data_IF_470349758071
#
_entry.id   IF_470349758071
#
_cell.length_a   1.000
_cell.length_b   1.000
_cell.length_c   1.000
_cell.angle_alpha   90.00
_cell.angle_beta   90.00
_cell.angle_gamma   90.00
#
_symmetry.space_group_name_H-M   'P 1'
#
loop_
_entity.id
_entity.type
_entity.pdbx_description
1 polymer ?
#
# COMPACT_ATOMS: atom_id res chain seq x y z
N UNK A 1 -6.09 0.67 -5.14
CA UNK A 1 -5.11 0.83 -4.81
C UNK A 1 -5.11 1.62 -5.72
N UNK A 2 -4.02 2.72 -5.39
CA UNK A 2 -3.00 3.61 -6.53
C UNK A 2 -1.72 4.05 -5.40
N UNK A 3 -1.09 4.35 -6.80
CA UNK A 3 0.28 5.24 -6.10
C UNK A 3 0.24 6.34 -5.74
N UNK A 4 0.69 6.64 -4.70
CA UNK A 4 0.12 8.82 -4.07
C UNK A 4 1.67 9.18 -3.67
N UNK A 5 1.97 10.28 -4.39
CA UNK A 5 2.89 11.00 -3.86
C UNK A 5 2.46 11.14 -2.71
N UNK A 6 3.92 10.69 -2.31
CA UNK A 6 4.67 11.68 -0.24
C UNK A 6 4.54 12.41 -0.42
N UNK A 7 3.95 13.09 0.64
CA UNK A 7 3.94 14.19 1.25
C UNK A 7 4.93 14.49 2.36
N UNK A 8 5.18 15.79 2.00
CA UNK A 8 6.67 16.05 2.57
C UNK A 8 5.94 17.97 3.35
N UNK A 9 6.11 17.16 4.84
CA UNK A 9 5.69 18.64 5.81
C UNK A 9 6.54 18.83 7.04
N UNK A 10 6.37 19.46 7.79
CA UNK A 10 7.01 19.99 9.38
C UNK A 10 7.38 18.18 10.09
N UNK A 11 6.57 17.03 10.01
CA UNK A 11 6.62 15.87 10.71
C UNK A 11 6.81 14.83 9.56
N UNK A 12 6.91 14.78 8.09
CA UNK A 12 6.92 13.80 6.95
C UNK A 12 8.43 14.43 6.41
N UNK A 13 9.00 13.54 6.35
CA UNK A 13 10.51 13.89 5.58
C UNK A 13 11.25 12.64 4.69
N UNK A 14 11.76 12.81 3.77
CA UNK A 14 12.49 12.29 2.83
C UNK A 14 13.64 12.87 2.61
N UNK A 15 14.91 11.86 3.08
CA UNK A 15 16.01 12.42 3.01
C UNK A 15 16.76 11.07 2.36
N UNK A 16 17.88 11.45 1.83
CA UNK A 16 19.03 10.23 0.96
C UNK A 16 20.04 10.39 1.33
N UNK A 17 21.15 9.40 1.15
CA UNK A 17 22.65 9.64 1.29
C UNK A 17 23.16 8.82 0.20
N UNK A 18 24.10 8.80 0.17
CA UNK A 18 25.23 7.65 -1.03
C UNK A 18 25.99 7.51 -0.14
N UNK A 19 26.10 5.72 -0.21
CA UNK A 19 26.91 5.30 0.70
C UNK A 19 27.78 4.36 -0.08
N UNK A 20 29.36 4.44 0.37
CA UNK A 20 30.01 2.92 -0.53
C UNK A 20 29.68 2.07 -0.18
N UNK A 21 29.36 1.46 1.08
CA UNK A 21 28.51 0.09 1.78
C UNK A 21 26.79 -0.38 1.57
N UNK A 22 26.56 -1.19 1.48
CA UNK A 22 25.06 -1.22 1.36
C UNK A 22 24.92 -0.98 3.06
N UNK A 23 24.90 -0.34 3.97
CA UNK A 23 24.45 -0.23 4.61
C UNK A 23 24.46 1.23 5.41
N UNK A 24 23.33 2.07 6.04
CA UNK A 24 23.28 2.68 5.73
C UNK A 24 23.29 3.67 7.44
N UNK A 25 24.26 3.87 7.79
CA UNK A 25 25.02 4.72 8.96
C UNK A 25 24.45 5.66 9.37
N UNK A 26 24.14 6.14 10.38
CA UNK A 26 24.33 7.77 11.07
C UNK A 26 25.61 8.62 9.98
N UNK A 27 25.22 9.73 9.98
CA UNK A 27 25.85 11.17 9.61
C UNK A 27 24.96 11.87 8.94
N UNK A 28 25.58 12.90 7.90
CA UNK A 28 24.50 13.81 7.26
C UNK A 28 24.13 13.44 6.05
N UNK A 29 22.68 13.68 5.88
CA UNK A 29 21.77 13.40 5.24
C UNK A 29 21.62 14.38 4.58
N UNK A 30 20.90 14.26 3.02
CA UNK A 30 20.62 15.33 2.26
C UNK A 30 19.03 14.95 2.40
N UNK A 31 18.37 16.25 2.24
CA UNK A 31 16.75 16.18 1.97
C UNK A 31 16.24 15.58 0.84
N UNK A 32 15.13 15.38 0.82
CA UNK A 32 14.97 14.91 -0.75
C UNK A 32 15.49 13.32 -1.42
N UNK A 33 15.24 12.98 -2.42
CA UNK A 33 15.62 11.96 -3.02
C UNK A 33 16.68 12.68 -4.10
N UNK A 34 17.88 11.81 -3.93
CA UNK A 34 19.00 12.40 -4.50
C UNK A 34 19.68 10.84 -5.53
N UNK A 35 19.76 11.71 -6.87
CA UNK A 35 20.61 10.64 -7.80
C UNK A 35 21.69 9.89 -7.68
N UNK A 36 21.42 8.48 -7.95
CA UNK A 36 22.78 7.47 -7.01
C UNK A 36 22.77 7.15 -5.48
N UNK A 37 22.17 7.79 -5.17
CA UNK A 37 21.78 7.38 -3.42
C UNK A 37 21.62 5.90 -3.24
N UNK A 38 22.22 5.52 -2.08
CA UNK A 38 22.05 4.00 -2.17
C UNK A 38 21.15 3.90 -0.21
N UNK A 39 21.20 4.64 0.19
CA UNK A 39 20.50 5.04 1.48
C UNK A 39 19.17 5.93 1.16
N UNK A 40 18.25 5.65 2.22
CA UNK A 40 16.86 6.67 2.01
C UNK A 40 16.30 6.05 3.72
N UNK A 41 16.25 7.79 4.34
CA UNK A 41 15.97 7.88 5.44
C UNK A 41 14.20 7.87 5.47
N UNK A 42 12.94 8.24 6.36
CA UNK A 42 11.62 8.51 6.03
C UNK A 42 11.28 8.74 7.63
N UNK A 43 11.57 9.47 7.65
CA UNK A 43 9.84 10.13 8.80
C UNK A 43 8.54 10.49 8.54
N UNK A 44 8.41 9.92 9.21
CA UNK A 44 6.43 9.64 9.37
C UNK A 44 5.94 10.33 10.68
N UNK A 45 4.74 10.88 10.11
CA UNK A 45 3.51 11.18 11.63
C UNK A 45 2.85 10.07 11.56
N UNK A 46 2.59 9.69 12.38
CA UNK A 46 1.02 8.89 13.50
C UNK A 46 -0.23 9.31 13.31
N UNK A 47 -1.25 8.67 12.52
CA UNK A 47 -1.95 9.44 12.04
C UNK A 47 -1.65 10.10 11.19
N UNK A 48 -1.00 10.58 10.06
CA UNK A 48 -0.53 11.48 8.89
C UNK A 48 -1.34 11.15 8.20
N UNK A 49 -0.96 12.06 6.44
CA UNK A 49 -1.32 11.48 5.37
C UNK A 49 -0.68 10.61 4.70
N UNK A 50 0.69 10.19 5.20
CA UNK A 50 1.73 9.22 5.17
C UNK A 50 1.35 8.04 5.69
N UNK A 51 0.62 8.10 6.89
CA UNK A 51 0.38 7.08 7.65
C UNK A 51 -1.32 5.92 6.98
N UNK A 52 -1.13 4.76 6.50
CA UNK A 52 -2.05 3.79 5.90
C UNK A 52 -3.47 4.05 6.24
N UNK A 53 -3.62 4.14 7.48
CA UNK A 53 -4.81 4.25 7.96
C UNK A 53 -5.43 5.42 8.55
N UNK A 54 -4.12 6.40 8.49
CA UNK A 54 -4.30 7.70 9.14
C UNK A 54 -5.13 7.74 10.47
N UNK A 55 -4.87 7.02 11.11
CA UNK A 55 -5.18 6.82 12.72
C UNK A 55 -4.03 7.03 13.60
N UNK A 56 -4.04 7.81 14.11
CA UNK A 56 -3.14 8.69 15.52
C UNK A 56 -3.00 7.25 16.97
N UNK A 57 -2.94 5.70 16.91
CA UNK A 57 -2.97 4.81 17.39
C UNK A 57 -1.71 4.62 18.12
N UNK A 58 -0.50 5.07 17.56
CA UNK A 58 0.88 4.56 17.97
C UNK A 58 1.66 3.68 16.93
N UNK A 59 1.28 3.01 15.80
CA UNK A 59 1.52 2.29 14.85
C UNK A 59 1.01 3.39 13.71
N UNK A 60 2.39 2.82 13.20
CA UNK A 60 2.73 4.04 11.41
C UNK A 60 2.25 3.00 10.48
N UNK A 61 1.19 2.35 9.92
CA UNK A 61 1.08 1.56 8.90
C UNK A 61 1.64 1.98 7.42
N UNK A 62 3.01 1.63 7.46
CA UNK A 62 3.39 1.52 6.13
C UNK A 62 3.45 0.75 4.82
N UNK A 63 2.51 1.39 4.03
CA UNK A 63 2.89 0.38 2.47
C UNK A 63 3.94 1.19 1.43
N UNK A 64 4.63 1.44 2.12
CA UNK A 64 5.79 2.54 0.99
C UNK A 64 6.53 1.24 0.56
N UNK A 65 7.06 1.73 -0.82
CA UNK A 65 7.55 0.62 -1.98
C UNK A 65 8.45 1.91 -2.81
N UNK A 66 9.60 1.40 -3.08
CA UNK A 66 10.55 2.39 -4.09
C UNK A 66 10.58 1.65 -5.55
N UNK A 67 9.78 2.13 -6.44
CA UNK A 67 10.62 1.55 -7.97
C UNK A 67 11.05 2.39 -8.55
N UNK A 68 12.07 2.01 -9.62
CA UNK A 68 11.86 2.53 -10.48
C UNK A 68 11.31 2.73 -11.61
N UNK A 69 11.15 4.06 -11.96
CA UNK A 69 10.35 4.52 -12.95
C UNK A 69 10.60 3.16 -14.45
N UNK A 70 9.34 2.50 -14.76
CA UNK A 70 9.53 1.91 -16.15
C UNK A 70 9.46 3.14 -17.26
N UNK A 71 10.46 3.07 -17.48
CA UNK A 71 10.60 4.30 -19.00
C UNK A 71 9.96 3.44 -20.15
N UNK A 72 8.31 3.99 -19.92
CA UNK A 72 7.94 3.41 -21.07
C UNK A 72 7.48 4.52 -22.27
N UNK A 73 8.58 4.31 -23.33
CA UNK A 73 8.05 5.29 -24.63
C UNK A 73 6.66 5.49 -24.65
N UNK A 74 6.45 6.63 -24.67
CA UNK A 74 4.93 7.24 -25.27
C UNK A 74 3.66 6.19 -25.61
N UNK A 75 2.95 5.98 -24.77
CA UNK A 75 1.63 5.20 -25.04
C UNK A 75 0.72 5.80 -24.06
N UNK A 76 -0.01 6.73 -23.53
CA UNK A 76 -0.96 7.28 -22.81
C UNK A 76 -2.01 5.73 -22.29
N UNK A 77 -1.10 5.23 -21.33
CA UNK A 77 -2.04 4.31 -20.65
C UNK A 77 -2.35 4.43 -18.85
N UNK A 78 -3.05 4.90 -18.81
CA UNK A 78 -3.58 5.46 -17.24
C UNK A 78 -4.26 3.90 -16.73
N UNK A 79 -3.09 3.61 -16.95
CA UNK A 79 -3.48 1.78 -16.21
C UNK A 79 -3.14 1.55 -14.80
N UNK A 80 -3.98 1.76 -14.05
CA UNK A 80 -4.01 1.34 -12.72
C UNK A 80 -3.13 0.13 -12.19
N UNK A 81 -1.99 0.31 -12.46
CA UNK A 81 -1.70 -1.49 -12.33
C UNK A 81 -1.78 -1.42 -10.44
N UNK A 82 -2.93 -2.13 -9.63
CA UNK A 82 -2.88 -2.97 -8.24
C UNK A 82 -1.89 -3.62 -8.12
N UNK A 83 -0.55 -3.37 -7.24
CA UNK A 83 0.46 -3.90 -6.74
C UNK A 83 -0.49 -4.46 -5.11
N UNK A 84 -0.37 -5.86 -4.90
CA UNK A 84 -0.60 -6.23 -3.44
C UNK A 84 0.28 -6.61 -2.65
N UNK A 85 1.14 -5.72 -1.48
CA UNK A 85 1.78 -6.32 -0.98
C UNK A 85 1.45 -7.40 0.28
N UNK A 86 2.40 -8.75 0.81
CA UNK A 86 1.66 -9.50 1.05
C UNK A 86 2.18 -9.25 2.44
N UNK A 87 1.22 -9.07 3.77
CA UNK A 87 1.68 -8.89 5.19
C UNK A 87 1.17 -10.29 5.61
N UNK A 88 2.08 -10.72 6.23
CA UNK A 88 1.60 -12.55 6.83
C UNK A 88 0.30 -12.31 8.03
N UNK A 89 0.65 -11.08 8.52
CA UNK A 89 -0.07 -10.95 9.55
C UNK A 89 -1.32 -9.87 9.85
N UNK A 90 -1.62 -9.32 8.55
CA UNK A 90 -2.67 -8.23 8.54
C UNK A 90 -4.12 -9.26 8.24
N UNK A 91 -5.33 -8.80 8.76
CA UNK A 91 -6.50 -9.25 8.90
C UNK A 91 -7.00 -9.64 7.72
N UNK A 92 -7.25 -10.88 7.02
CA UNK A 92 -8.10 -11.01 6.24
C UNK A 92 -9.19 -10.34 6.05
N UNK A 93 -9.23 -9.03 5.10
CA UNK A 93 -10.65 -8.61 4.84
C UNK A 93 -11.52 -9.59 3.88
N UNK A 94 -11.69 -10.46 4.72
CA UNK A 94 -13.21 -11.52 3.71
C UNK A 94 -14.74 -10.28 3.63
N UNK A 95 -14.57 -10.16 2.41
CA UNK A 95 -16.15 -9.26 1.98
C UNK A 95 -16.66 -9.79 2.00
N UNK A 96 -17.44 -9.53 3.32
CA UNK A 96 -18.68 -10.54 4.25
C UNK A 96 -20.28 -10.14 3.12
N UNK A 97 -19.97 -9.34 2.15
CA UNK A 97 -20.77 -9.24 1.19
C UNK A 97 -21.03 -10.35 -0.03
N UNK A 98 -19.48 -10.92 -0.23
CA UNK A 98 -19.69 -12.18 -0.99
C UNK A 98 -20.19 -13.27 -0.01
N UNK A 99 -19.73 -13.18 0.71
CA UNK A 99 -20.10 -14.89 1.66
C UNK A 99 -21.51 -14.75 1.92
N UNK A 100 -22.30 -13.62 1.75
CA UNK A 100 -23.80 -13.19 2.17
C UNK A 100 -24.40 -13.59 0.77
N UNK A 101 -24.02 -12.84 -0.27
CA UNK A 101 -24.35 -13.22 -1.68
C UNK A 101 -24.80 -14.95 -2.24
N UNK A 102 -23.39 -15.64 -1.62
CA UNK A 102 -23.31 -17.33 -1.66
C UNK A 102 -23.79 -18.21 -0.74
N UNK A 103 -23.98 -17.25 0.22
CA UNK A 103 -25.57 -18.13 1.21
C UNK A 103 -26.74 -17.84 1.12
N UNK A 104 -27.37 -17.00 -0.22
CA UNK A 104 -28.66 -16.34 0.02
C UNK A 104 -29.04 -17.33 -1.52
N UNK A 105 -27.55 -17.27 -2.54
CA UNK A 105 -27.73 -18.07 -3.85
C UNK A 105 -28.19 -19.79 -3.52
N UNK A 106 -27.30 -20.53 -2.53
CA UNK A 106 -27.81 -21.71 -2.21
C UNK A 106 -28.95 -21.77 -1.40
N UNK A 107 -29.33 -20.94 -0.49
CA UNK A 107 -30.52 -21.02 0.18
C UNK A 107 -31.64 -20.71 -1.12
N UNK A 108 -31.48 -19.72 -1.82
CA UNK A 108 -32.69 -19.50 -3.01
C UNK A 108 -32.85 -21.00 -4.19
N UNK A 109 -31.52 -21.61 -4.30
CA UNK A 109 -31.58 -22.74 -5.18
C UNK A 109 -32.61 -23.96 -4.57
N UNK A 110 -31.82 -24.06 -3.16
CA UNK A 110 -32.49 -25.19 -2.36
C UNK A 110 -33.97 -24.75 -2.31
N UNK A 111 -34.45 -23.98 -1.92
CA UNK A 111 -35.93 -23.31 -1.75
C UNK A 111 -36.49 -23.78 -3.51
N UNK A 112 -36.13 -23.39 -4.65
CA UNK A 112 -36.50 -23.49 -5.55
C UNK A 112 -36.80 -25.11 -6.05
N UNK A 113 -35.28 -25.96 -6.21
CA UNK A 113 -35.17 -27.35 -5.95
C UNK A 113 -36.61 -27.60 -5.37
N UNK A 114 -37.04 -27.42 -3.84
CA UNK A 114 -38.22 -28.00 -3.45
C UNK A 114 -39.29 -27.69 -3.38
N UNK A 115 -39.31 -26.61 -4.54
CA UNK A 115 -40.82 -26.29 -5.01
C UNK A 115 -41.11 -27.30 -6.56
N UNK A 116 -39.95 -28.24 -7.15
CA UNK A 116 -40.28 -28.77 -8.43
C UNK A 116 -40.23 -30.14 -7.69
N UNK A 117 -40.24 -30.48 -6.56
CA UNK A 117 -40.16 -31.98 -6.58
C UNK A 117 -41.38 -32.08 -5.58
N UNK A 118 -42.49 -31.48 -6.04
CA UNK A 118 -44.42 -31.89 -5.69
C UNK A 118 -44.99 -31.59 -6.65
#
# INVERSE_FOLDING_TARGET
CGWRNFVVDNNNSIQSKTNTSNICTDGTWQTGLVTGATCLKLTLKDGGENDSDNQANGVIESTISITTPVVVGSSNSSGSSGGCVYHPNAPARFDTVFILLMTLSVYYLIRRRRRFSH
#
